data_IF_851988268024
#
_entry.id   IF_851988268024
#
_cell.length_a   1.000
_cell.length_b   1.000
_cell.length_c   1.000
_cell.angle_alpha   90.00
_cell.angle_beta   90.00
_cell.angle_gamma   90.00
#
_symmetry.space_group_name_H-M   'P 1'
#
loop_
_entity.id
_entity.type
_entity.pdbx_description
1 polymer ?
#
# COMPACT_ATOMS: atom_id res chain seq x y z
N UNK A 1 -30.95 7.07 -0.39
CA UNK A 1 -31.72 7.96 -1.23
C UNK A 1 -31.86 6.57 -2.41
N UNK A 2 -31.48 5.58 -2.20
CA UNK A 2 -31.50 4.37 -3.52
C UNK A 2 -32.97 3.68 -3.73
N UNK A 3 -33.31 3.49 -2.51
CA UNK A 3 -34.62 3.05 -2.31
C UNK A 3 -36.24 3.70 -2.44
N UNK A 4 -35.44 5.21 -2.32
CA UNK A 4 -36.39 6.37 -2.94
C UNK A 4 -36.98 6.32 -3.63
N UNK A 5 -35.89 6.12 -4.82
CA UNK A 5 -36.06 6.32 -6.26
C UNK A 5 -36.19 5.49 -7.15
N UNK A 6 -35.77 4.11 -7.04
CA UNK A 6 -36.14 2.66 -7.71
C UNK A 6 -38.20 2.69 -8.13
N UNK A 7 -38.62 2.60 -7.16
CA UNK A 7 -40.26 2.51 -7.02
C UNK A 7 -40.70 3.05 -8.33
N UNK A 8 -40.52 4.27 -7.56
CA UNK A 8 -41.22 5.45 -9.10
C UNK A 8 -40.73 5.32 -10.47
N UNK A 9 -39.12 4.94 -10.59
CA UNK A 9 -38.69 4.50 -11.74
C UNK A 9 -38.86 3.71 -12.38
N UNK A 10 -39.09 2.78 -12.01
CA UNK A 10 -39.52 0.90 -12.41
C UNK A 10 -41.07 0.83 -13.10
N UNK A 11 -41.81 1.81 -11.81
CA UNK A 11 -43.25 2.01 -12.37
C UNK A 11 -43.07 2.24 -13.82
N UNK A 12 -42.90 3.75 -13.86
CA UNK A 12 -42.59 4.59 -15.37
C UNK A 12 -42.02 3.86 -16.06
N UNK A 13 -41.04 3.90 -16.45
CA UNK A 13 -40.10 2.95 -17.30
C UNK A 13 -39.52 1.41 -17.70
N UNK A 14 -40.07 0.62 -16.66
CA UNK A 14 -40.31 -0.23 -16.13
C UNK A 14 -38.54 -0.93 -16.86
N UNK A 15 -38.37 -1.96 -17.65
CA UNK A 15 -36.97 -2.70 -18.21
C UNK A 15 -35.82 -1.34 -18.58
N UNK A 16 -36.24 -0.32 -18.93
CA UNK A 16 -35.22 0.74 -19.02
C UNK A 16 -34.30 1.14 -18.48
N UNK A 17 -35.45 1.28 -17.30
CA UNK A 17 -34.56 1.69 -16.04
C UNK A 17 -33.32 0.87 -15.97
N UNK A 18 -33.14 -0.47 -16.34
CA UNK A 18 -32.00 -1.31 -15.97
C UNK A 18 -30.46 -0.77 -16.93
N UNK A 19 -31.07 -0.09 -17.93
CA UNK A 19 -30.57 0.50 -19.22
C UNK A 19 -29.31 1.72 -18.48
N UNK A 20 -30.15 2.43 -17.37
CA UNK A 20 -29.47 3.75 -16.95
C UNK A 20 -28.48 2.78 -15.53
N UNK A 21 -28.65 2.20 -14.91
CA UNK A 21 -27.94 1.07 -14.15
C UNK A 21 -27.07 0.28 -14.83
N UNK A 22 -27.01 -0.31 -16.08
CA UNK A 22 -25.68 -0.93 -16.98
C UNK A 22 -24.74 0.39 -17.41
N UNK A 23 -25.81 1.65 -17.85
CA UNK A 23 -24.76 2.49 -18.30
C UNK A 23 -23.84 3.36 -17.42
N UNK A 24 -24.31 3.58 -16.08
CA UNK A 24 -23.64 4.05 -14.61
C UNK A 24 -22.49 3.39 -14.29
N UNK A 25 -22.71 1.88 -14.32
CA UNK A 25 -21.51 0.79 -14.02
C UNK A 25 -20.83 0.47 -15.02
N UNK A 26 -20.80 0.18 -16.53
CA UNK A 26 -19.95 0.57 -17.12
C UNK A 26 -19.01 1.69 -17.48
N UNK A 27 -19.68 3.26 -17.42
CA UNK A 27 -19.21 4.44 -17.10
C UNK A 27 -18.21 3.93 -16.07
N UNK A 28 -18.78 3.57 -14.40
CA UNK A 28 -17.57 3.68 -13.59
C UNK A 28 -16.52 3.24 -13.73
N UNK A 29 -16.07 1.87 -14.72
CA UNK A 29 -15.44 0.80 -15.01
C UNK A 29 -14.31 1.67 -15.74
N UNK A 30 -14.70 2.25 -16.37
CA UNK A 30 -13.01 3.06 -17.38
C UNK A 30 -13.10 3.79 -16.37
N UNK A 31 -13.61 4.61 -15.73
CA UNK A 31 -13.21 5.75 -14.35
C UNK A 31 -12.36 5.44 -13.45
N UNK A 32 -12.78 4.35 -12.95
CA UNK A 32 -12.01 3.89 -11.83
C UNK A 32 -10.45 2.94 -12.61
N UNK A 33 -10.38 2.66 -13.53
CA UNK A 33 -9.33 1.51 -14.25
C UNK A 33 -8.65 3.36 -14.75
N UNK A 34 -9.09 4.57 -14.70
CA UNK A 34 -7.93 5.62 -15.79
C UNK A 34 -7.44 6.53 -14.31
N UNK A 35 -8.21 6.56 -13.67
CA UNK A 35 -8.20 7.56 -12.41
C UNK A 35 -7.60 7.15 -11.12
N UNK A 36 -7.90 6.20 -10.93
CA UNK A 36 -7.61 5.45 -9.66
C UNK A 36 -6.37 4.89 -9.71
N UNK A 37 -5.51 5.24 -9.14
CA UNK A 37 -3.76 4.63 -8.74
C UNK A 37 -4.32 3.04 -8.00
N UNK A 38 -3.58 1.66 -8.26
CA UNK A 38 -3.49 1.02 -6.95
C UNK A 38 -2.85 1.73 -5.54
N UNK A 39 -3.80 1.78 -4.49
CA UNK A 39 -3.90 1.81 -2.94
C UNK A 39 -2.86 0.83 -2.31
N UNK A 40 -2.88 -0.91 -3.10
CA UNK A 40 -2.83 -1.88 -1.88
C UNK A 40 -1.32 -2.30 -1.68
N UNK A 41 -0.92 -2.39 -0.26
CA UNK A 41 0.42 -1.93 0.12
C UNK A 41 1.26 -1.51 -0.26
N UNK A 42 1.03 -0.01 -0.25
CA UNK A 42 1.75 1.32 0.00
C UNK A 42 1.41 2.10 1.42
N UNK A 43 2.30 2.46 1.50
CA UNK A 43 2.33 3.50 2.30
C UNK A 43 1.86 5.15 2.10
N UNK A 44 1.44 5.74 2.94
CA UNK A 44 1.54 7.01 2.92
C UNK A 44 2.38 7.98 2.23
N UNK A 45 3.14 7.47 2.37
CA UNK A 45 4.18 8.77 2.23
C UNK A 45 4.44 8.34 0.86
N UNK A 46 4.74 6.60 0.15
CA UNK A 46 4.94 6.53 -1.14
C UNK A 46 3.68 7.02 -1.79
N UNK A 47 2.30 7.17 -1.35
CA UNK A 47 1.47 7.67 -2.23
C UNK A 47 1.20 9.05 -2.49
N UNK A 48 2.16 10.11 -1.57
CA UNK A 48 2.40 11.55 -1.56
C UNK A 48 3.28 11.61 -2.50
N UNK A 49 4.14 10.92 -2.79
CA UNK A 49 5.57 10.73 -3.24
C UNK A 49 4.90 10.67 -4.79
N UNK A 50 4.15 9.43 -4.98
CA UNK A 50 3.69 9.35 -6.08
C UNK A 50 3.15 10.10 -6.87
N UNK A 51 1.98 11.17 -6.39
CA UNK A 51 1.31 11.95 -6.63
C UNK A 51 2.30 13.11 -7.41
N UNK A 52 3.10 13.38 -6.30
CA UNK A 52 4.52 14.95 -6.71
C UNK A 52 4.91 14.11 -8.16
N UNK A 53 5.57 12.97 -7.98
CA UNK A 53 6.34 12.83 -9.54
C UNK A 53 5.87 12.58 -10.35
N UNK A 54 4.02 11.88 -10.31
CA UNK A 54 3.49 11.78 -11.46
C UNK A 54 2.01 12.55 -11.57
N UNK A 55 2.25 13.67 -12.11
CA UNK A 55 1.23 14.84 -12.77
C UNK A 55 0.55 14.26 -13.67
N UNK A 56 0.74 12.82 -14.61
CA UNK A 56 0.30 12.75 -15.13
C UNK A 56 -1.69 12.47 -14.87
N UNK A 57 -2.76 12.45 -15.74
CA UNK A 57 -4.16 12.41 -14.93
C UNK A 57 -4.24 11.03 -15.57
N UNK A 58 -3.28 10.37 -16.37
CA UNK A 58 -3.38 9.17 -16.64
C UNK A 58 -2.84 8.26 -15.99
N UNK A 59 -3.48 7.32 -15.00
CA UNK A 59 -2.93 6.31 -14.40
C UNK A 59 -2.32 5.35 -14.72
N UNK A 60 -2.83 4.55 -15.88
CA UNK A 60 -2.87 3.92 -16.72
C UNK A 60 -1.36 3.77 -17.53
N UNK A 61 -0.62 4.81 -17.59
CA UNK A 61 0.50 4.75 -18.06
C UNK A 61 1.45 4.77 -17.54
N UNK A 62 1.39 4.47 -15.68
CA UNK A 62 2.48 4.47 -15.30
C UNK A 62 2.67 3.05 -14.88
N UNK A 63 3.15 2.05 -15.14
CA UNK A 63 3.40 0.58 -14.78
C UNK A 63 3.32 0.79 -13.10
N UNK A 64 4.22 1.84 -12.50
CA UNK A 64 4.66 1.78 -10.94
C UNK A 64 3.16 2.47 -9.85
N UNK A 65 1.97 2.92 -10.71
CA UNK A 65 1.23 3.30 -10.58
C UNK A 65 -0.16 2.40 -10.09
N UNK A 66 0.31 1.54 -10.96
CA UNK A 66 -0.80 0.28 -11.23
C UNK A 66 -0.39 -1.21 -10.86
N UNK A 67 0.94 -0.89 -9.95
CA UNK A 67 1.55 -2.27 -9.72
C UNK A 67 0.88 -2.58 -7.80
N UNK A 68 0.40 -3.52 -7.85
CA UNK A 68 -0.05 -4.28 -6.28
C UNK A 68 1.34 -4.51 -5.29
N UNK A 69 2.47 -4.65 -5.97
CA UNK A 69 4.14 -4.78 -4.90
C UNK A 69 4.17 -3.35 -4.96
N UNK A 70 4.74 -3.12 -3.46
CA UNK A 70 5.30 -2.30 -3.30
C UNK A 70 7.00 -2.37 -4.10
N UNK A 71 7.28 -1.76 -4.91
CA UNK A 71 8.61 -1.31 -5.67
C UNK A 71 9.60 -1.37 -4.90
N UNK A 72 10.72 -1.97 -5.19
CA UNK A 72 11.66 -2.62 -4.19
C UNK A 72 12.27 -0.41 -4.20
N UNK A 73 12.23 0.30 -5.27
CA UNK A 73 12.62 1.80 -5.27
C UNK A 73 11.96 2.38 -3.53
N UNK A 74 10.95 2.13 -3.70
CA UNK A 74 9.99 3.47 -1.82
C UNK A 74 10.53 2.58 -0.88
N UNK A 75 11.26 1.47 -0.37
CA UNK A 75 11.65 0.59 0.23
C UNK A 75 13.17 0.96 0.48
N UNK A 76 14.44 0.95 -0.43
CA UNK A 76 15.30 1.26 -0.28
C UNK A 76 15.50 3.03 -0.16
N UNK A 77 14.11 4.21 -0.50
CA UNK A 77 14.42 5.64 0.47
C UNK A 77 13.79 5.28 1.54
N UNK A 78 12.79 4.57 1.84
CA UNK A 78 12.71 4.59 3.33
C UNK A 78 13.64 4.34 4.12
N UNK A 79 14.16 3.57 3.60
CA UNK A 79 15.77 2.73 4.52
C UNK A 79 16.72 4.06 4.75
N UNK A 80 16.39 4.87 3.48
CA UNK A 80 17.65 5.78 3.51
C UNK A 80 17.50 6.81 4.28
N UNK A 81 16.18 7.57 4.18
CA UNK A 81 15.70 8.21 5.29
C UNK A 81 15.78 7.88 6.28
N UNK A 82 15.39 6.74 7.21
CA UNK A 82 15.21 6.20 8.29
C UNK A 82 16.75 6.19 8.58
N UNK A 83 17.86 5.77 7.68
CA UNK A 83 19.44 5.79 8.32
C UNK A 83 19.74 7.45 8.28
N UNK A 84 19.12 8.36 7.16
CA UNK A 84 19.74 9.56 7.28
C UNK A 84 19.11 10.41 8.93
N UNK A 85 17.87 10.49 9.26
CA UNK A 85 17.71 10.67 10.66
C UNK A 85 17.77 10.15 12.04
N UNK A 86 18.27 9.15 11.84
CA UNK A 86 19.20 8.08 13.01
C UNK A 86 20.23 8.84 13.20
N UNK A 87 19.94 9.31 14.76
CA UNK A 87 21.14 9.66 15.51
C UNK A 87 21.96 8.18 15.21
N UNK A 88 21.70 7.53 15.21
CA UNK A 88 22.09 6.54 15.75
C UNK A 88 23.22 5.59 14.81
N UNK A 89 24.65 5.55 15.26
CA UNK A 89 25.43 5.12 13.51
C UNK A 89 25.59 3.95 13.43
N UNK A 90 25.87 3.48 12.35
CA UNK A 90 25.76 1.96 11.91
C UNK A 90 26.73 0.91 12.77
N UNK A 91 27.82 1.55 13.29
CA UNK A 91 28.86 0.70 14.32
C UNK A 91 28.45 0.61 16.20
N UNK A 92 27.34 1.30 16.38
CA UNK A 92 26.57 1.36 17.45
C UNK A 92 25.56 -0.07 17.26
N UNK A 93 24.97 0.07 16.17
CA UNK A 93 23.77 -0.99 16.13
C UNK A 93 24.28 -2.31 15.85
N UNK A 94 25.44 -2.28 15.12
CA UNK A 94 25.92 -3.74 14.97
C UNK A 94 26.90 -3.69 16.25
N UNK A 95 27.25 -3.19 16.45
CA UNK A 95 28.13 -3.50 18.14
C UNK A 95 26.61 -4.48 19.02
N UNK A 96 25.58 -3.32 19.62
CA UNK A 96 24.77 -4.32 20.29
C UNK A 96 24.34 -5.25 19.70
N UNK A 97 24.32 -5.41 18.43
CA UNK A 97 23.29 -6.84 17.81
C UNK A 97 24.26 -7.92 17.98
N UNK A 98 25.42 -7.54 17.91
CA UNK A 98 27.13 -8.76 18.23
C UNK A 98 27.08 -9.06 20.07
N UNK A 99 26.44 -7.74 20.49
CA UNK A 99 26.75 -8.07 22.38
C UNK A 99 25.49 -8.94 22.48
N UNK A 100 24.25 -8.50 21.68
CA UNK A 100 22.96 -9.52 22.15
C UNK A 100 22.72 -10.67 21.64
N UNK A 101 23.63 -11.13 20.66
CA UNK A 101 23.88 -12.59 19.99
C UNK A 101 24.54 -13.70 21.15
N UNK A 102 25.74 -12.57 21.35
CA UNK A 102 26.71 -13.38 22.51
C UNK A 102 26.00 -13.83 23.54
N UNK A 103 24.81 -12.91 24.18
CA UNK A 103 24.37 -12.78 25.56
C UNK A 103 23.31 -14.02 25.34
N UNK A 104 22.77 -13.91 24.00
CA UNK A 104 21.51 -14.89 23.74
C UNK A 104 22.01 -16.60 23.75
N UNK A 105 23.48 -16.58 22.98
CA UNK A 105 24.47 -18.05 23.02
C UNK A 105 25.01 -18.16 24.14
N UNK A 106 25.26 -17.30 25.25
CA UNK A 106 25.81 -17.69 26.74
C UNK A 106 24.18 -18.16 27.85
N UNK A 107 22.90 -17.80 27.14
CA UNK A 107 21.62 -18.01 27.99
C UNK A 107 21.48 -19.47 27.55
N UNK A 108 21.71 -19.96 25.88
CA UNK A 108 21.53 -20.68 25.48
C UNK A 108 22.37 -21.72 25.90
N UNK A 109 23.68 -21.86 26.20
CA UNK A 109 24.73 -22.60 26.67
C UNK A 109 24.51 -22.81 28.22
N UNK A 110 24.20 -21.99 28.62
CA UNK A 110 23.59 -22.00 30.28
C UNK A 110 22.36 -23.04 30.44
N UNK A 111 21.17 -22.82 29.71
CA UNK A 111 20.42 -23.24 30.03
C UNK A 111 20.52 -24.79 29.51
N UNK A 112 21.37 -25.40 28.54
CA UNK A 112 21.66 -26.74 28.17
C UNK A 112 23.01 -27.47 29.18
N UNK A 113 23.72 -26.66 29.98
CA UNK A 113 24.68 -26.86 30.84
C UNK A 113 23.91 -27.21 32.57
N UNK A 114 22.71 -26.69 32.62
CA UNK A 114 22.03 -27.13 33.81
C UNK A 114 20.99 -28.35 33.93
N UNK A 115 20.91 -29.02 32.49
CA UNK A 115 19.69 -29.76 32.17
C UNK A 115 21.15 -31.24 31.78
N UNK A 116 21.77 -31.26 32.48
CA UNK A 116 22.56 -32.15 32.48
C UNK A 116 23.09 -33.01 33.28
#
# INVERSE_FOLDING_TARGET
>A
MVVEITPPGIESLGWQFYIIWTVFNGAFVPIVYLFYPETADRSLEDLDRLFIENHDIFVFRNKEATSTKRPARYVEQEEDEVRRQSSIKPEDVSGAVAAHAKDVLASQNAEKIDKV
#
